data_IF_053020275153
#
_entry.id   IF_053020275153
#
_cell.length_a   1.000
_cell.length_b   1.000
_cell.length_c   1.000
_cell.angle_alpha   90.00
_cell.angle_beta   90.00
_cell.angle_gamma   90.00
#
_symmetry.space_group_name_H-M   'P 1'
#
loop_
_entity.id
_entity.type
_entity.pdbx_description
1 polymer ?
#
# COMPACT_ATOMS: atom_id res chain seq x y z
N UNK A 1 -19.94 48.24 -0.81
CA UNK A 1 -19.12 47.19 -1.80
C UNK A 1 -19.14 45.48 -1.27
N UNK A 2 -19.86 45.10 -2.27
CA UNK A 2 -19.18 43.41 -2.23
C UNK A 2 -17.98 43.12 -2.60
N UNK A 3 -17.13 42.56 -1.62
CA UNK A 3 -15.61 41.95 -1.63
C UNK A 3 -16.09 40.81 -2.32
N UNK A 4 -15.70 40.78 -3.95
CA UNK A 4 -15.53 39.40 -4.65
C UNK A 4 -13.77 39.03 -4.22
N UNK A 5 -14.28 37.49 -3.76
CA UNK A 5 -13.18 36.59 -2.96
C UNK A 5 -12.75 35.67 -4.54
N UNK A 6 -11.91 36.20 -4.95
CA UNK A 6 -10.83 35.26 -6.34
C UNK A 6 -10.67 33.80 -6.08
N UNK A 7 -10.32 33.51 -4.87
CA UNK A 7 -9.51 31.95 -4.64
C UNK A 7 -10.58 31.13 -4.96
N UNK A 8 -12.01 31.13 -4.37
CA UNK A 8 -13.03 30.23 -4.32
C UNK A 8 -13.45 29.97 -5.92
N UNK A 9 -13.86 30.35 -6.59
CA UNK A 9 -14.09 29.73 -8.15
C UNK A 9 -12.70 29.31 -8.83
N UNK A 10 -11.78 29.32 -8.46
CA UNK A 10 -10.32 28.50 -9.12
C UNK A 10 -10.63 27.20 -8.67
N UNK A 11 -10.74 26.79 -7.41
CA UNK A 11 -11.15 25.44 -6.72
C UNK A 11 -11.94 25.21 -7.06
N UNK A 12 -13.42 25.97 -6.69
CA UNK A 12 -14.75 25.07 -7.37
C UNK A 12 -14.33 24.49 -8.81
N UNK A 13 -14.06 25.35 -9.76
CA UNK A 13 -13.73 25.22 -11.04
C UNK A 13 -12.70 23.75 -11.03
N UNK A 14 -11.47 23.45 -10.20
CA UNK A 14 -10.79 22.56 -10.27
C UNK A 14 -11.69 21.52 -9.63
N UNK A 15 -12.47 21.45 -8.89
CA UNK A 15 -13.03 20.54 -8.13
C UNK A 15 -14.32 19.87 -9.13
N UNK A 16 -14.85 20.66 -9.55
CA UNK A 16 -16.12 20.44 -10.57
C UNK A 16 -15.74 19.52 -12.05
N UNK A 17 -14.45 20.25 -12.04
CA UNK A 17 -13.88 19.55 -13.93
C UNK A 17 -13.25 17.98 -13.71
N UNK A 18 -13.29 17.92 -12.13
CA UNK A 18 -12.54 16.30 -11.63
C UNK A 18 -14.40 15.28 -11.29
N UNK A 19 -15.32 16.30 -10.91
CA UNK A 19 -16.48 15.47 -11.10
C UNK A 19 -17.50 15.12 -11.98
N UNK A 20 -17.43 15.79 -13.10
CA UNK A 20 -18.17 15.05 -14.06
C UNK A 20 -17.24 13.96 -15.28
N UNK A 21 -17.51 12.95 -15.06
CA UNK A 21 -16.66 11.89 -15.86
C UNK A 21 -16.67 10.55 -15.04
N UNK A 22 -17.77 10.18 -14.42
CA UNK A 22 -17.68 8.63 -13.24
C UNK A 22 -18.89 8.19 -14.77
N UNK A 23 -18.34 7.06 -15.61
CA UNK A 23 -19.10 6.17 -16.02
C UNK A 23 -19.34 4.82 -14.03
N UNK A 24 -19.99 4.65 -13.97
CA UNK A 24 -20.31 3.82 -13.15
C UNK A 24 -20.63 2.40 -13.98
N UNK A 25 -19.84 1.34 -13.60
CA UNK A 25 -19.61 0.23 -14.14
C UNK A 25 -18.37 0.56 -15.35
N UNK A 26 -16.95 -0.08 -14.63
CA UNK A 26 -15.79 -0.29 -14.61
C UNK A 26 -15.13 -1.47 -14.06
N UNK A 27 -14.15 -2.59 -14.61
CA UNK A 27 -14.27 -3.92 -14.00
C UNK A 27 -12.33 -3.27 -12.84
N UNK A 28 -12.80 -4.26 -12.20
CA UNK A 28 -11.65 -4.57 -10.63
C UNK A 28 -10.19 -4.97 -11.55
N UNK A 29 -9.39 -4.08 -11.05
CA UNK A 29 -7.48 -4.13 -11.12
C UNK A 29 -7.26 -5.33 -10.17
N UNK A 30 -7.49 -5.83 -8.93
CA UNK A 30 -7.04 -6.80 -8.44
C UNK A 30 -6.92 -7.67 -8.51
N UNK A 31 -8.60 -8.55 -9.11
CA UNK A 31 -8.52 -9.15 -10.21
C UNK A 31 -7.77 -9.42 -11.83
N UNK A 32 -7.50 -8.17 -11.91
CA UNK A 32 -6.25 -8.37 -13.34
C UNK A 32 -4.86 -8.44 -12.94
N UNK A 33 -4.45 -7.50 -11.55
CA UNK A 33 -3.42 -8.19 -10.92
C UNK A 33 -3.37 -9.91 -10.60
N UNK A 34 -4.27 -10.02 -10.34
CA UNK A 34 -4.10 -11.69 -9.77
C UNK A 34 -5.34 -12.38 -11.14
N UNK A 35 -5.28 -12.04 -12.15
CA UNK A 35 -6.43 -12.70 -13.06
C UNK A 35 -5.68 -14.28 -13.25
N UNK A 36 -6.07 -15.04 -13.07
CA UNK A 36 -5.80 -16.46 -13.79
C UNK A 36 -4.31 -16.76 -13.00
N UNK A 37 -4.20 -16.42 -11.63
CA UNK A 37 -2.92 -16.61 -10.68
C UNK A 37 -3.89 -16.96 -9.35
N UNK A 38 -3.22 -18.16 -8.98
CA UNK A 38 -3.05 -18.26 -7.47
C UNK A 38 -2.39 -17.52 -6.77
N UNK A 39 -2.65 -16.55 -5.53
CA UNK A 39 -2.57 -16.08 -4.66
C UNK A 39 -2.22 -17.21 -4.05
N UNK A 40 -0.76 -17.17 -3.42
CA UNK A 40 -0.25 -17.58 -2.25
C UNK A 40 -0.66 -17.42 -0.85
N UNK A 41 -1.28 -18.32 0.30
CA UNK A 41 -1.90 -18.06 1.67
C UNK A 41 -0.81 -18.28 2.60
N UNK A 42 0.57 -18.99 2.29
CA UNK A 42 1.48 -19.12 3.26
C UNK A 42 2.67 -18.48 2.90
N UNK A 43 3.72 -18.68 3.64
CA UNK A 43 4.79 -17.96 3.57
C UNK A 43 5.83 -19.03 3.17
N UNK A 44 5.67 -20.40 2.66
CA UNK A 44 6.17 -21.57 2.56
C UNK A 44 5.41 -22.28 1.49
N UNK A 45 4.41 -21.55 1.00
CA UNK A 45 3.37 -22.36 -0.26
C UNK A 45 3.57 -21.42 -1.75
N UNK A 46 4.40 -20.82 -1.85
CA UNK A 46 4.72 -19.91 -3.73
C UNK A 46 5.05 -20.64 -4.33
N UNK A 47 5.61 -22.25 -3.89
CA UNK A 47 5.89 -23.35 -5.15
C UNK A 47 4.43 -24.12 -4.91
N UNK A 48 3.64 -24.55 -3.93
CA UNK A 48 2.38 -25.09 -4.37
C UNK A 48 1.34 -23.57 -4.97
N UNK A 49 1.24 -22.35 -4.86
CA UNK A 49 1.01 -21.12 -5.36
C UNK A 49 1.11 -21.18 -7.13
N UNK A 50 2.46 -21.65 -7.15
CA UNK A 50 2.86 -21.29 -8.85
C UNK A 50 2.50 -22.53 -9.46
N UNK A 51 2.52 -24.29 -8.84
CA UNK A 51 1.77 -25.12 -9.49
C UNK A 51 0.71 -24.88 -9.93
N UNK A 52 -0.25 -24.58 -8.98
CA UNK A 52 -1.25 -24.22 -9.27
C UNK A 52 -1.23 -23.55 -10.45
N UNK A 53 -1.30 -22.29 -10.40
CA UNK A 53 -1.65 -21.67 -11.32
C UNK A 53 -0.62 -22.27 -13.32
N UNK A 54 0.12 -22.53 -13.10
CA UNK A 54 0.43 -23.62 -14.06
C UNK A 54 -0.09 -24.28 -14.57
N UNK A 55 -0.57 -25.28 -13.55
CA UNK A 55 -1.99 -26.24 -14.09
C UNK A 55 -2.82 -25.47 -14.40
N UNK A 56 -3.84 -24.76 -13.77
CA UNK A 56 -4.94 -24.34 -14.63
C UNK A 56 -4.72 -23.43 -15.37
N UNK A 57 -3.87 -22.60 -15.99
CA UNK A 57 -3.31 -22.38 -16.68
C UNK A 57 -3.38 -22.53 -18.04
N UNK A 58 -1.93 -23.71 -17.87
CA UNK A 58 -1.74 -24.45 -19.20
C UNK A 58 -2.24 -25.46 -19.83
N UNK A 59 -3.63 -25.92 -18.96
CA UNK A 59 -4.50 -26.90 -19.16
C UNK A 59 -5.80 -26.20 -18.76
N UNK A 60 -6.22 -26.72 -20.25
CA UNK A 60 -8.09 -26.16 -19.98
C UNK A 60 -8.72 -26.76 -19.06
N UNK A 61 -9.88 -26.21 -18.24
CA UNK A 61 -10.53 -26.92 -17.83
C UNK A 61 -10.34 -27.32 -16.13
N UNK A 62 -8.83 -27.45 -15.82
CA UNK A 62 -8.15 -27.64 -14.71
C UNK A 62 -8.76 -26.36 -13.41
N UNK A 63 -8.47 -26.96 -12.35
CA UNK A 63 -9.38 -26.06 -11.22
C UNK A 63 -8.43 -26.94 -9.83
N UNK A 64 -7.26 -26.88 -9.58
CA UNK A 64 -6.37 -27.02 -9.09
C UNK A 64 -5.85 -25.45 -8.15
N UNK A 65 -6.56 -26.30 -6.56
CA UNK A 65 -6.39 -25.04 -5.26
C UNK A 65 -4.78 -25.32 -4.73
N UNK A 66 -4.16 -24.15 -4.32
CA UNK A 66 -2.91 -24.29 -3.54
C UNK A 66 -3.20 -25.43 -2.33
N UNK A 67 -4.28 -25.00 -1.78
CA UNK A 67 -4.38 -26.63 -0.52
C UNK A 67 -4.42 -28.00 -1.25
N UNK A 68 -4.62 -28.44 -2.73
CA UNK A 68 -4.75 -29.50 -3.12
C UNK A 68 -3.23 -29.83 -3.61
N UNK A 69 -2.22 -28.59 -3.65
CA UNK A 69 -0.86 -28.86 -3.89
C UNK A 69 -0.04 -29.32 -2.85
N UNK A 70 -0.58 -28.71 -1.83
CA UNK A 70 0.12 -28.84 -0.26
C UNK A 70 -0.22 -29.96 0.03
N UNK A 71 -0.98 -30.62 0.44
CA UNK A 71 -2.14 -31.94 0.46
C UNK A 71 -1.11 -33.24 -0.21
N UNK A 72 -0.64 -32.90 -1.49
CA UNK A 72 -0.28 -34.12 -1.92
C UNK A 72 1.84 -34.14 -1.03
N UNK A 73 1.94 -33.30 -0.32
CA UNK A 73 3.08 -33.63 0.64
C UNK A 73 2.67 -34.71 1.56
N UNK A 74 3.35 -35.35 2.06
CA UNK A 74 2.94 -35.90 3.40
C UNK A 74 3.32 -35.16 4.66
N UNK A 75 2.79 -35.08 5.57
CA UNK A 75 3.45 -34.06 6.90
C UNK A 75 4.81 -34.70 7.24
N UNK A 76 5.63 -33.78 7.47
CA UNK A 76 6.88 -34.23 8.76
C UNK A 76 6.16 -34.46 9.20
N UNK A 77 7.28 -35.31 10.07
CA UNK A 77 6.78 -36.34 11.31
C UNK A 77 7.04 -35.03 12.67
N UNK A 78 7.94 -34.13 12.44
CA UNK A 78 8.25 -32.98 13.28
C UNK A 78 7.44 -31.50 12.85
N UNK A 79 6.43 -32.14 12.25
CA UNK A 79 4.95 -30.86 11.82
C UNK A 79 5.69 -29.32 11.82
N UNK A 80 6.62 -29.18 11.02
CA UNK A 80 7.34 -28.21 10.47
C UNK A 80 6.45 -27.68 8.79
N UNK A 81 6.48 -26.82 9.00
CA UNK A 81 5.79 -25.70 7.49
C UNK A 81 7.14 -25.53 6.81
N UNK A 82 7.68 -26.55 6.56
CA UNK A 82 8.41 -25.88 5.49
C UNK A 82 8.19 -25.86 3.76
N UNK A 83 9.12 -24.99 3.22
CA UNK A 83 8.87 -24.52 1.75
C UNK A 83 8.88 -25.62 0.85
N UNK A 84 8.20 -25.78 0.09
CA UNK A 84 8.30 -26.79 -1.17
C UNK A 84 9.65 -26.98 -2.03
N UNK A 85 10.57 -27.94 -2.11
CA UNK A 85 11.81 -28.42 -2.75
C UNK A 85 11.42 -28.18 -4.21
N UNK A 86 12.04 -28.46 -5.38
CA UNK A 86 11.77 -28.75 -6.61
C UNK A 86 11.18 -29.79 -6.75
N UNK A 87 12.48 -30.96 -5.91
CA UNK A 87 11.44 -32.04 -6.30
C UNK A 87 10.01 -32.59 -5.56
N UNK A 88 9.78 -31.53 -4.45
CA UNK A 88 8.45 -31.88 -4.05
C UNK A 88 7.25 -31.10 -5.06
N UNK A 89 7.66 -29.76 -5.68
CA UNK A 89 6.78 -29.77 -6.44
C UNK A 89 6.83 -30.62 -7.75
N UNK A 90 7.56 -31.25 -8.15
CA UNK A 90 7.30 -32.12 -9.25
C UNK A 90 6.91 -33.37 -8.85
N UNK A 91 6.84 -33.86 -7.53
CA UNK A 91 6.22 -35.19 -7.23
C UNK A 91 4.65 -34.76 -6.60
N UNK A 92 4.23 -33.27 -6.84
CA UNK A 92 3.01 -33.06 -6.47
C UNK A 92 2.46 -32.45 -7.56
N UNK A 93 3.24 -32.35 -8.87
CA UNK A 93 2.52 -32.27 -10.08
C UNK A 93 1.95 -33.91 -10.76
N UNK A 94 3.20 -34.72 -10.51
CA UNK A 94 2.77 -36.35 -10.64
C UNK A 94 1.22 -37.18 -10.33
N UNK A 95 1.34 -36.45 -8.38
CA UNK A 95 0.00 -37.24 -7.80
C UNK A 95 -1.01 -36.45 -8.65
N UNK A 96 -1.28 -35.35 -9.03
CA UNK A 96 -2.08 -34.57 -9.70
C UNK A 96 -2.49 -34.73 -11.08
N UNK A 97 -1.43 -35.96 -11.58
CA UNK A 97 -1.81 -36.47 -12.84
C UNK A 97 -1.05 -35.70 -14.01
N UNK A 98 0.03 -35.00 -13.58
CA UNK A 98 0.87 -34.30 -14.45
C UNK A 98 2.01 -34.00 -15.10
N UNK A 99 2.77 -34.76 -15.72
CA UNK A 99 4.20 -35.21 -16.15
C UNK A 99 4.99 -33.85 -15.72
N UNK A 100 5.52 -33.59 -14.90
CA UNK A 100 6.62 -32.66 -14.59
C UNK A 100 8.14 -32.59 -14.72
N UNK A 101 8.96 -31.67 -15.39
CA UNK A 101 10.54 -32.44 -15.42
C UNK A 101 11.26 -30.47 -15.01
N UNK A 102 11.63 -30.44 -14.54
CA UNK A 102 13.06 -29.27 -14.03
C UNK A 102 14.08 -29.27 -15.29
N UNK A 103 14.60 -28.74 -15.52
CA UNK A 103 15.48 -28.45 -16.65
C UNK A 103 16.80 -27.07 -16.69
N UNK A 104 17.81 -27.65 -16.29
CA UNK A 104 18.98 -26.12 -16.30
C UNK A 104 18.96 -25.72 -17.65
N UNK A 105 19.13 -24.58 -17.64
CA UNK A 105 18.40 -23.70 -18.66
C UNK A 105 19.90 -23.13 -18.71
N UNK A 106 20.32 -22.24 -19.87
CA UNK A 106 21.38 -21.49 -20.07
C UNK A 106 20.45 -19.83 -20.34
N UNK A 107 21.43 -19.18 -20.16
CA UNK A 107 20.78 -17.73 -19.94
C UNK A 107 20.27 -17.31 -21.08
N UNK A 108 20.84 -17.73 -22.37
CA UNK A 108 20.52 -17.46 -23.76
C UNK A 108 19.69 -17.82 -23.91
N UNK A 109 19.04 -19.38 -23.71
CA UNK A 109 18.02 -20.00 -24.34
C UNK A 109 16.76 -19.62 -23.58
N UNK A 110 16.60 -19.03 -22.22
CA UNK A 110 15.43 -18.49 -21.39
C UNK A 110 14.67 -17.73 -22.30
N UNK A 111 15.00 -16.60 -23.24
CA UNK A 111 13.73 -15.89 -23.91
C UNK A 111 13.28 -17.01 -25.23
N UNK A 112 13.57 -17.99 -25.55
CA UNK A 112 13.45 -19.81 -26.24
C UNK A 112 12.69 -19.87 -26.11
N UNK A 113 11.81 -19.78 -25.01
CA UNK A 113 10.87 -20.89 -23.91
C UNK A 113 9.75 -20.62 -24.94
N UNK A 114 8.76 -21.72 -25.50
CA UNK A 114 7.55 -21.17 -26.13
C UNK A 114 6.32 -21.79 -25.22
N UNK A 115 6.26 -21.65 -24.22
CA UNK A 115 5.61 -21.90 -23.21
C UNK A 115 5.52 -21.68 -22.18
N UNK A 116 4.39 -21.37 -21.39
CA UNK A 116 4.90 -21.26 -19.61
C UNK A 116 5.93 -22.00 -18.31
N UNK A 117 6.35 -21.59 -17.62
CA UNK A 117 7.24 -22.45 -17.32
C UNK A 117 7.54 -22.07 -15.77
N UNK A 118 7.72 -22.83 -14.94
CA UNK A 118 7.83 -22.07 -13.39
C UNK A 118 9.51 -22.16 -13.56
N UNK A 119 9.78 -20.92 -13.05
CA UNK A 119 11.26 -20.13 -12.49
C UNK A 119 11.71 -20.08 -11.30
N UNK A 120 12.69 -20.68 -10.40
CA UNK A 120 13.38 -20.52 -9.16
C UNK A 120 14.00 -19.22 -9.60
N UNK A 121 14.13 -18.04 -8.92
CA UNK A 121 14.36 -16.90 -8.76
C UNK A 121 14.80 -16.62 -6.88
N UNK A 122 15.31 -15.04 -6.90
CA UNK A 122 16.33 -15.33 -5.62
C UNK A 122 17.53 -16.03 -5.02
N UNK A 123 17.87 -16.89 -5.94
CA UNK A 123 18.95 -17.29 -5.38
C UNK A 123 19.95 -17.02 -4.86
N UNK A 124 20.24 -15.51 -4.54
CA UNK A 124 21.16 -14.78 -4.11
C UNK A 124 20.24 -14.42 -2.31
N UNK A 125 19.54 -14.63 -2.26
CA UNK A 125 18.71 -14.48 -1.31
C UNK A 125 18.40 -15.56 -0.44
N UNK A 126 18.30 -15.65 1.37
CA UNK A 126 18.22 -16.80 2.17
C UNK A 126 16.94 -17.65 1.72
N UNK A 127 15.76 -16.60 1.11
CA UNK A 127 14.69 -17.06 0.71
C UNK A 127 14.38 -17.11 -0.73
N UNK A 128 14.99 -18.57 -1.44
CA UNK A 128 14.57 -18.33 -3.01
C UNK A 128 13.24 -18.78 -3.18
N UNK A 129 12.49 -17.96 -4.28
CA UNK A 129 10.99 -17.61 -4.66
C UNK A 129 10.93 -18.27 -6.42
N UNK A 130 9.41 -19.20 -6.43
CA UNK A 130 8.65 -19.56 -7.45
C UNK A 130 8.18 -18.62 -7.93
N UNK A 131 8.25 -18.16 -9.34
CA UNK A 131 7.23 -17.46 -10.07
C UNK A 131 7.02 -18.20 -11.30
N UNK A 132 6.31 -17.65 -12.61
CA UNK A 132 5.39 -18.14 -13.73
C UNK A 132 6.11 -17.56 -14.26
N UNK A 133 7.33 -17.89 -15.61
CA UNK A 133 7.36 -17.06 -16.47
C UNK A 133 6.39 -17.34 -17.73
N UNK A 134 5.40 -16.97 -18.39
CA UNK A 134 4.48 -16.57 -19.15
C UNK A 134 5.43 -16.23 -20.61
N UNK A 135 6.26 -15.41 -20.92
CA UNK A 135 6.85 -15.50 -21.95
C UNK A 135 8.29 -13.83 -22.04
N UNK A 136 8.53 -13.61 -23.36
CA UNK A 136 9.02 -12.42 -23.31
C UNK A 136 8.57 -11.51 -24.19
N UNK A 137 8.30 -10.01 -23.91
CA UNK A 137 8.05 -9.23 -25.31
C UNK A 137 8.76 -8.08 -24.82
N UNK A 138 9.58 -7.38 -26.21
CA UNK A 138 9.39 -6.20 -25.91
C UNK A 138 11.28 -5.49 -24.82
N UNK A 139 11.70 -7.04 -24.60
CA UNK A 139 12.82 -6.99 -23.44
C UNK A 139 12.48 -7.13 -22.24
N UNK A 140 11.26 -6.97 -21.77
CA UNK A 140 10.80 -7.51 -20.92
C UNK A 140 10.41 -8.96 -20.61
N UNK A 141 10.21 -9.77 -19.01
CA UNK A 141 9.83 -10.83 -19.06
C UNK A 141 8.73 -10.81 -18.23
N UNK A 142 7.30 -11.29 -18.82
CA UNK A 142 5.96 -11.24 -18.22
C UNK A 142 6.10 -12.13 -17.03
N UNK A 143 5.91 -11.91 -15.88
CA UNK A 143 5.85 -13.11 -14.83
C UNK A 143 4.57 -13.15 -14.89
N UNK A 144 3.71 -14.61 -13.86
CA UNK A 144 2.80 -14.91 -13.14
C UNK A 144 3.56 -14.87 -11.38
N UNK A 145 3.35 -14.16 -10.74
CA UNK A 145 4.30 -14.30 -8.85
C UNK A 145 2.86 -14.06 -7.97
N UNK A 146 2.92 -15.49 -7.86
CA UNK A 146 1.88 -15.78 -6.51
C UNK A 146 2.46 -14.67 -5.66
N UNK A 147 2.64 -14.02 -4.98
CA UNK A 147 2.92 -13.17 -4.27
C UNK A 147 2.58 -11.81 -4.73
N UNK A 148 2.95 -11.26 -6.23
CA UNK A 148 2.78 -9.75 -6.79
C UNK A 148 2.10 -9.85 -8.15
N UNK A 149 1.31 -10.66 -8.56
CA UNK A 149 0.00 -10.92 -9.35
C UNK A 149 0.94 -10.63 -10.91
N UNK A 150 0.53 -11.02 -11.61
CA UNK A 150 0.78 -10.78 -13.10
C UNK A 150 1.68 -9.50 -13.15
N UNK A 151 2.68 -9.64 -13.23
CA UNK A 151 4.09 -8.32 -13.45
C UNK A 151 5.06 -8.75 -14.46
N UNK A 152 5.72 -7.75 -14.87
CA UNK A 152 6.92 -7.65 -15.94
C UNK A 152 7.90 -6.80 -15.34
N UNK A 153 9.01 -7.62 -15.68
CA UNK A 153 10.44 -7.18 -15.02
C UNK A 153 11.67 -7.07 -16.73
N UNK A 154 12.23 -5.91 -17.01
CA UNK A 154 13.51 -5.87 -17.80
C UNK A 154 14.33 -7.73 -17.40
N UNK A 155 14.33 -7.77 -18.63
CA UNK A 155 15.32 -9.21 -18.55
C UNK A 155 16.83 -9.21 -17.89
N UNK A 156 17.43 -8.18 -17.91
CA UNK A 156 18.32 -8.01 -17.19
C UNK A 156 18.84 -7.80 -15.55
N UNK A 157 17.31 -7.49 -15.26
CA UNK A 157 16.79 -7.64 -13.72
C UNK A 157 16.66 -8.82 -13.54
N UNK A 158 16.17 -9.49 -13.91
CA UNK A 158 15.62 -10.73 -14.23
C UNK A 158 16.62 -11.89 -14.04
N UNK A 159 17.52 -11.81 -14.55
CA UNK A 159 18.78 -12.45 -14.77
C UNK A 159 20.03 -12.26 -13.18
N UNK A 160 19.47 -10.78 -12.77
CA UNK A 160 20.18 -10.51 -11.44
C UNK A 160 19.75 -11.42 -10.26
N UNK A 161 18.24 -11.39 -10.51
CA UNK A 161 17.61 -12.31 -9.40
C UNK A 161 17.85 -13.78 -9.29
N UNK A 162 17.91 -14.66 -10.47
CA UNK A 162 17.67 -16.01 -11.49
C UNK A 162 19.09 -16.71 -11.39
N UNK A 163 20.08 -15.67 -10.96
CA UNK A 163 21.41 -16.00 -11.71
C UNK A 163 22.74 -15.59 -10.48
N UNK A 164 23.93 -16.51 -10.46
CA UNK A 164 24.46 -16.02 -9.53
C UNK A 164 26.45 -17.06 -9.40
N UNK A 165 27.01 -16.65 -9.33
CA UNK A 165 28.30 -17.24 -9.54
C UNK A 165 28.43 -18.78 -9.05
N UNK A 166 27.71 -19.26 -7.89
CA UNK A 166 27.18 -20.73 -7.69
C UNK A 166 26.09 -21.33 -8.67
N UNK A 167 25.30 -20.72 -8.93
CA UNK A 167 24.31 -21.10 -9.98
C UNK A 167 23.81 -19.91 -11.25
N UNK A 168 25.22 -20.63 -12.16
CA UNK A 168 25.13 -19.85 -13.39
C UNK A 168 23.87 -20.12 -14.53
N UNK A 169 22.68 -20.87 -14.21
CA UNK A 169 22.19 -21.53 -14.96
C UNK A 169 20.23 -21.78 -14.01
N UNK A 170 18.97 -21.11 -15.16
CA UNK A 170 18.03 -21.56 -14.97
C UNK A 170 17.40 -22.66 -14.53
N UNK A 171 16.97 -22.47 -13.12
CA UNK A 171 16.72 -23.79 -12.45
C UNK A 171 14.63 -23.41 -13.38
N UNK A 172 14.09 -24.29 -14.14
CA UNK A 172 13.16 -24.32 -15.26
C UNK A 172 12.38 -25.43 -15.29
N UNK A 173 11.02 -25.51 -14.25
CA UNK A 173 9.78 -26.50 -14.82
C UNK A 173 9.27 -25.94 -15.62
N UNK A 174 8.84 -27.01 -16.59
CA UNK A 174 7.74 -27.32 -17.26
C UNK A 174 6.86 -28.71 -16.67
N UNK A 175 5.84 -28.39 -16.92
CA UNK A 175 4.27 -29.52 -17.07
C UNK A 175 3.89 -29.62 -18.63
N UNK A 176 3.76 -31.10 -18.77
CA UNK A 176 3.67 -32.20 -20.07
C UNK A 176 1.98 -31.66 -20.62
N UNK A 177 1.66 -30.23 -21.25
CA UNK A 177 0.56 -30.30 -22.01
C UNK A 177 0.44 -30.48 -22.98
N UNK A 178 -0.82 -31.45 -23.42
CA UNK A 178 -1.33 -31.75 -24.41
C UNK A 178 -1.41 -30.95 -25.84
N UNK A 179 -0.94 -31.08 -27.31
CA UNK A 179 -0.39 -30.73 -28.55
C UNK A 179 -2.11 -29.72 -28.80
N UNK A 180 -3.16 -30.10 -28.18
CA UNK A 180 -4.22 -29.08 -28.70
C UNK A 180 -5.04 -28.36 -27.29
N UNK A 181 -4.23 -28.22 -26.06
CA UNK A 181 -4.11 -27.37 -25.03
C UNK A 181 -3.91 -25.87 -25.17
N UNK A 182 -2.64 -25.41 -26.18
CA UNK A 182 -2.00 -24.17 -26.44
C UNK A 182 -2.83 -23.07 -27.09
N UNK A 183 -3.89 -23.24 -27.89
CA UNK A 183 -4.56 -22.29 -28.01
C UNK A 183 -5.89 -22.00 -27.49
N UNK A 184 -6.13 -22.18 -25.94
CA UNK A 184 -7.06 -22.02 -24.71
C UNK A 184 -6.67 -21.69 -23.91
N UNK A 185 -5.49 -21.66 -23.74
CA UNK A 185 -4.74 -21.34 -22.42
C UNK A 185 -3.79 -19.50 -22.16
N UNK A 186 -4.80 -19.21 -21.09
CA UNK A 186 -4.62 -17.83 -21.35
C UNK A 186 -3.37 -17.79 -20.05
N UNK A 187 -2.48 -18.67 -19.52
CA UNK A 187 -1.19 -18.35 -19.56
C UNK A 187 -0.29 -17.81 -20.41
N UNK A 188 -0.25 -18.10 -22.01
CA UNK A 188 0.35 -17.31 -22.65
C UNK A 188 0.27 -16.15 -23.40
N UNK A 189 1.51 -15.35 -23.55
CA UNK A 189 1.00 -14.03 -23.97
C UNK A 189 0.18 -14.13 -25.22
N UNK A 190 -0.86 -13.06 -25.24
CA UNK A 190 -0.90 -13.10 -26.75
C UNK A 190 -0.70 -11.80 -26.91
N UNK A 191 -0.66 -11.52 -28.37
CA UNK A 191 -0.46 -10.44 -29.28
C UNK A 191 -1.26 -9.26 -28.97
N UNK A 192 -2.70 -9.57 -28.54
CA UNK A 192 -3.52 -8.48 -28.13
C UNK A 192 -3.27 -8.09 -26.98
N UNK A 193 -2.62 -8.96 -25.45
CA UNK A 193 -2.64 -8.72 -24.28
C UNK A 193 -2.22 -7.26 -23.98
N UNK A 194 -2.94 -6.44 -23.40
CA UNK A 194 -2.63 -4.48 -23.53
C UNK A 194 -1.60 -4.98 -22.20
N UNK A 195 -0.07 -4.00 -22.48
CA UNK A 195 0.64 -3.77 -21.56
C UNK A 195 0.25 -3.33 -19.81
N UNK A 196 -0.97 -2.52 -19.90
CA UNK A 196 -1.71 -2.13 -18.93
C UNK A 196 -2.13 -3.20 -17.80
N UNK A 197 -2.39 -5.04 -18.31
CA UNK A 197 -3.07 -6.02 -17.46
C UNK A 197 -1.86 -6.44 -16.52
N UNK A 198 -0.23 -5.79 -16.77
CA UNK A 198 0.77 -6.39 -16.20
C UNK A 198 1.26 -5.35 -15.02
N UNK A 199 1.25 -5.40 -13.84
CA UNK A 199 2.07 -4.13 -13.46
C UNK A 199 3.39 -4.31 -13.17
N UNK A 200 4.01 -3.31 -12.62
CA UNK A 200 5.60 -3.44 -12.32
C UNK A 200 5.15 -3.93 -10.98
N UNK A 201 6.81 -4.34 -10.40
CA UNK A 201 6.62 -4.52 -8.64
C UNK A 201 6.63 -3.08 -7.72
N UNK A 202 7.31 -2.01 -8.81
CA UNK A 202 7.50 -1.03 -7.91
C UNK A 202 5.47 -0.30 -7.94
N UNK A 203 4.83 -0.85 -8.45
CA UNK A 203 3.34 -0.58 -8.68
C UNK A 203 2.77 -1.28 -7.73
N UNK A 204 2.88 -2.43 -7.61
CA UNK A 204 2.40 -3.48 -6.33
C UNK A 204 2.77 -3.13 -5.35
N UNK A 205 4.00 -2.85 -4.53
CA UNK A 205 4.84 -2.63 -3.70
C UNK A 205 4.56 -1.02 -3.22
N UNK A 206 3.95 -0.21 -4.37
CA UNK A 206 3.38 0.98 -3.54
C UNK A 206 1.92 1.11 -3.52
N UNK A 207 1.24 0.25 -3.93
CA UNK A 207 -0.01 -0.29 -3.91
C UNK A 207 -0.75 -0.73 -2.57
N UNK A 208 0.10 -2.01 -2.26
CA UNK A 208 0.21 -2.37 -0.71
C UNK A 208 0.84 -1.64 0.60
N UNK A 209 1.99 -1.01 0.19
CA UNK A 209 2.39 0.57 1.15
C UNK A 209 1.10 1.32 1.94
N UNK A 210 0.07 1.71 1.27
CA UNK A 210 -0.79 2.33 1.82
C UNK A 210 -2.03 1.55 2.84
N UNK A 211 -1.64 0.34 2.75
CA UNK A 211 -2.98 -0.61 3.98
C UNK A 211 -2.21 -0.96 5.04
N UNK A 212 -1.15 -2.28 4.69
CA UNK A 212 -0.74 -2.94 6.00
C UNK A 212 0.56 -3.26 5.45
N UNK A 213 1.69 -3.13 6.74
CA UNK A 213 3.36 -3.58 6.44
C UNK A 213 2.42 -5.29 6.41
N UNK A 214 3.55 -5.79 5.67
CA UNK A 214 3.30 -7.46 5.45
C UNK A 214 4.38 -8.19 6.64
N UNK A 215 4.03 -9.15 6.66
CA UNK A 215 4.86 -10.15 7.97
C UNK A 215 6.38 -10.43 7.86
N UNK A 216 6.79 -9.44 8.74
CA UNK A 216 8.59 -9.33 8.65
C UNK A 216 8.36 -8.23 7.91
N UNK A 217 8.17 -7.10 7.60
CA UNK A 217 8.15 -6.19 6.69
C UNK A 217 8.30 -4.95 7.98
N UNK A 218 9.56 -3.88 7.64
CA UNK A 218 9.84 -3.14 8.40
C UNK A 218 9.11 -1.72 7.56
N UNK A 219 9.12 -0.44 8.23
CA UNK A 219 8.44 0.67 7.21
C UNK A 219 9.06 1.39 8.47
N UNK A 220 10.22 2.37 8.01
CA UNK A 220 10.54 3.63 8.58
C UNK A 220 10.19 4.79 8.01
N UNK A 221 9.43 5.54 8.72
CA UNK A 221 9.05 6.98 7.79
C UNK A 221 9.60 7.92 8.56
N UNK A 222 10.38 8.88 7.99
CA UNK A 222 10.91 10.41 8.63
C UNK A 222 10.31 11.55 7.92
N UNK A 223 9.00 12.09 8.35
CA UNK A 223 8.33 13.49 7.96
C UNK A 223 9.18 14.54 8.53
N UNK A 224 9.19 16.00 7.35
CA UNK A 224 9.25 16.73 8.02
C UNK A 224 8.69 17.88 6.69
N UNK A 225 7.52 18.91 7.69
CA UNK A 225 7.09 19.61 7.35
C UNK A 225 7.17 20.75 7.54
N UNK A 226 6.46 21.84 6.95
CA UNK A 226 6.64 23.56 7.33
C UNK A 226 5.36 24.24 7.00
N UNK A 227 4.61 24.70 8.07
CA UNK A 227 3.57 25.41 7.68
C UNK A 227 3.67 26.94 7.66
N UNK A 228 3.02 27.14 7.67
CA UNK A 228 2.27 28.68 7.43
C UNK A 228 0.96 29.45 7.55
N UNK A 229 0.45 29.73 8.24
CA UNK A 229 -1.04 30.14 8.14
C UNK A 229 -1.11 31.65 8.46
N UNK A 230 -2.23 32.31 8.28
CA UNK A 230 -2.90 33.60 8.41
C UNK A 230 -4.25 33.37 8.89
N UNK A 231 -5.01 34.39 9.78
CA UNK A 231 -6.10 34.89 9.99
C UNK A 231 -6.01 35.95 10.58
N UNK A 232 -7.45 36.76 10.45
CA UNK A 232 -7.71 38.11 10.38
C UNK A 232 -8.97 37.61 12.12
N UNK A 233 -8.69 38.75 12.89
CA UNK A 233 -8.91 38.89 14.31
C UNK A 233 -10.18 40.17 13.95
N UNK A 234 -11.15 40.58 15.49
CA UNK A 234 -11.96 41.47 15.14
C UNK A 234 -11.05 42.92 15.57
N UNK A 235 -11.38 43.60 14.81
CA UNK A 235 -10.61 45.39 14.96
C UNK A 235 -9.34 45.23 14.04
N UNK A 236 -9.06 44.43 12.91
CA UNK A 236 -8.14 44.48 11.63
C UNK A 236 -7.34 43.91 12.19
N UNK A 237 -6.52 43.03 13.18
CA UNK A 237 -5.84 42.55 13.85
C UNK A 237 -5.36 41.21 12.94
N UNK A 238 -3.82 41.00 12.85
CA UNK A 238 -3.91 40.15 11.81
C UNK A 238 -2.98 38.90 12.38
N UNK A 239 -3.11 37.76 13.20
CA UNK A 239 -2.18 36.42 13.57
C UNK A 239 -1.59 35.84 12.48
N UNK A 240 -0.61 35.81 12.11
CA UNK A 240 0.56 35.24 11.15
C UNK A 240 0.65 33.96 12.10
N UNK A 241 0.74 32.53 11.74
CA UNK A 241 1.83 31.53 12.13
C UNK A 241 3.22 31.26 11.44
N UNK A 242 3.77 30.69 11.97
CA UNK A 242 5.05 29.97 10.95
C UNK A 242 5.28 28.31 11.98
N UNK A 243 5.26 27.34 11.38
CA UNK A 243 5.82 26.01 11.89
C UNK A 243 6.57 24.96 11.26
N UNK A 244 7.04 24.68 11.65
CA UNK A 244 7.77 23.38 11.59
C UNK A 244 7.34 21.72 12.11
N UNK A 245 7.36 21.00 11.51
CA UNK A 245 6.94 19.78 12.42
C UNK A 245 8.19 18.98 11.78
N UNK A 246 8.46 18.02 12.65
CA UNK A 246 9.21 16.22 12.65
C UNK A 246 8.16 15.30 13.12
N UNK A 247 8.69 14.32 12.06
CA UNK A 247 7.98 13.06 12.76
C UNK A 247 8.57 11.94 12.39
N UNK A 248 8.91 10.84 13.00
CA UNK A 248 9.00 9.53 13.11
C UNK A 248 8.22 8.66 13.51
N UNK A 249 7.87 7.28 12.48
CA UNK A 249 7.18 6.35 12.47
C UNK A 249 7.70 5.40 12.26
N UNK A 250 7.38 4.17 12.98
CA UNK A 250 8.16 2.84 12.82
C UNK A 250 6.42 1.82 12.51
N UNK A 251 6.45 1.16 11.27
CA UNK A 251 5.87 0.15 11.27
C UNK A 251 5.89 -1.48 11.09
N UNK A 252 5.66 -2.24 11.82
CA UNK A 252 6.36 -3.82 11.76
C UNK A 252 4.64 -4.51 11.63
N UNK A 253 4.85 -5.34 10.16
CA UNK A 253 4.12 -6.47 10.31
C UNK A 253 4.46 -7.78 11.01
N UNK A 254 3.50 -8.03 11.86
CA UNK A 254 3.47 -9.05 12.52
C UNK A 254 2.71 -10.21 12.03
N UNK A 255 1.68 -10.05 11.09
CA UNK A 255 1.16 -11.23 10.27
C UNK A 255 0.71 -10.62 8.87
N UNK A 256 0.21 -10.83 8.04
CA UNK A 256 0.13 -11.13 6.60
C UNK A 256 -1.27 -9.62 6.60
N UNK A 257 -2.22 -9.74 7.47
CA UNK A 257 -2.81 -8.48 7.50
C UNK A 257 -2.63 -7.64 9.02
N UNK A 258 -1.57 -7.81 9.79
CA UNK A 258 -1.64 -7.10 11.06
C UNK A 258 -0.48 -6.03 11.35
N UNK A 259 -0.32 -5.40 11.52
CA UNK A 259 0.76 -4.29 11.81
C UNK A 259 0.63 -3.38 13.40
N UNK A 260 1.79 -3.56 13.69
CA UNK A 260 2.00 -2.73 15.12
C UNK A 260 3.16 -1.24 14.50
N UNK A 261 2.00 -0.33 14.77
CA UNK A 261 2.65 1.18 14.84
C UNK A 261 3.49 1.50 15.90
N UNK A 262 4.61 2.54 15.59
CA UNK A 262 5.01 3.40 17.02
C UNK A 262 5.32 4.48 16.45
N UNK A 263 5.51 5.67 16.57
CA UNK A 263 5.83 7.59 16.39
C UNK A 263 6.10 7.88 16.99
N UNK A 264 6.63 9.29 16.69
CA UNK A 264 7.50 10.29 17.87
C UNK A 264 7.02 11.84 17.02
N UNK A 265 6.50 12.60 17.67
CA UNK A 265 6.37 14.08 16.94
C UNK A 265 7.08 15.07 17.71
N UNK A 266 7.26 15.68 16.71
CA UNK A 266 8.04 17.08 17.44
C UNK A 266 7.39 18.17 16.38
N UNK A 267 6.78 19.38 16.91
CA UNK A 267 6.27 20.64 16.39
C UNK A 267 6.67 21.90 17.19
N UNK A 268 7.26 22.97 16.20
CA UNK A 268 6.89 23.83 17.18
C UNK A 268 6.23 25.17 15.90
N UNK A 269 6.00 25.84 16.94
CA UNK A 269 4.80 27.17 15.86
C UNK A 269 5.27 28.61 16.53
N UNK A 270 5.13 29.34 15.93
CA UNK A 270 5.83 31.23 16.49
C UNK A 270 4.63 31.34 15.94
N UNK A 271 3.74 32.54 16.81
CA UNK A 271 2.53 33.21 16.42
C UNK A 271 2.87 34.41 16.22
N UNK A 272 2.78 35.21 15.40
CA UNK A 272 2.82 36.62 15.38
C UNK A 272 1.49 37.51 15.06
N UNK A 273 1.08 38.09 16.45
CA UNK A 273 -0.21 38.97 16.32
C UNK A 273 0.81 40.34 16.22
N UNK A 274 -0.15 41.25 15.00
CA UNK A 274 0.70 42.54 14.92
C UNK A 274 0.40 43.49 16.44
N UNK A 275 1.37 43.69 17.02
CA UNK A 275 1.52 44.81 18.30
C UNK A 275 1.53 44.31 19.52
N UNK A 276 1.86 42.74 19.43
CA UNK A 276 2.41 41.75 20.66
C UNK A 276 3.71 41.52 19.91
N UNK A 277 4.47 40.82 21.05
CA UNK A 277 5.37 39.74 20.97
C UNK A 277 5.53 38.42 20.27
N UNK A 278 6.32 37.85 19.71
CA UNK A 278 6.17 36.78 19.15
C UNK A 278 6.01 35.64 20.14
N UNK A 279 4.81 34.50 19.98
CA UNK A 279 4.78 33.59 21.06
C UNK A 279 5.04 32.36 20.47
N UNK A 280 6.03 31.56 20.81
CA UNK A 280 6.71 30.48 20.50
C UNK A 280 5.68 29.36 21.49
N UNK A 281 5.44 27.99 20.73
CA UNK A 281 4.73 26.94 21.24
C UNK A 281 5.16 25.81 20.52
N UNK A 282 6.09 24.94 21.20
CA UNK A 282 6.47 23.30 20.96
C UNK A 282 5.25 22.42 21.62
N UNK A 283 5.12 21.51 21.03
CA UNK A 283 4.36 19.97 21.29
C UNK A 283 5.30 18.84 21.00
N UNK A 284 5.51 18.15 21.90
CA UNK A 284 6.27 16.75 21.52
C UNK A 284 4.73 15.55 21.65
N UNK A 285 4.52 14.93 20.60
CA UNK A 285 4.07 13.61 21.01
C UNK A 285 4.39 12.47 20.89
N UNK A 286 3.72 11.19 20.84
CA UNK A 286 4.03 9.86 21.04
C UNK A 286 3.19 9.02 20.47
N UNK A 287 2.82 8.11 19.96
CA UNK A 287 2.20 7.19 19.58
C UNK A 287 2.50 5.54 19.37
N UNK A 288 1.38 4.56 20.28
CA UNK A 288 1.54 3.23 19.69
C UNK A 288 0.45 2.90 18.98
N UNK A 289 0.37 2.17 18.06
CA UNK A 289 -0.87 1.50 17.42
C UNK A 289 -1.02 0.12 17.05
N UNK A 290 -1.52 -0.64 16.97
CA UNK A 290 -2.27 -1.43 16.36
C UNK A 290 -3.26 -1.63 15.23
N UNK A 291 -3.43 -2.59 14.01
CA UNK A 291 -4.10 -2.34 12.84
C UNK A 291 -4.06 -3.88 12.11
N UNK A 292 -5.38 -4.38 11.55
CA UNK A 292 -5.90 -5.06 10.96
C UNK A 292 -6.57 -5.33 10.30
N UNK A 293 -5.98 -5.17 8.47
CA UNK A 293 -6.50 -5.85 7.52
C UNK A 293 -7.84 -6.84 7.52
N UNK A 294 -8.88 -6.52 7.00
CA UNK A 294 -10.01 -7.39 6.82
C UNK A 294 -10.33 -7.50 5.58
N UNK A 295 -10.11 -8.87 4.50
CA UNK A 295 -11.04 -8.93 2.99
C UNK A 295 -12.27 -9.20 3.31
N UNK A 296 -13.03 -8.30 3.24
CA UNK A 296 -14.62 -8.70 2.87
C UNK A 296 -14.93 -9.78 1.81
N UNK A 297 -14.59 -10.60 2.04
CA UNK A 297 -14.78 -11.76 0.71
C UNK A 297 -16.28 -12.01 0.15
N UNK A 298 -17.59 -10.99 0.81
CA UNK A 298 -19.04 -10.81 -0.17
C UNK A 298 -18.94 -9.68 -1.55
N UNK A 299 -18.11 -8.70 -0.98
CA UNK A 299 -17.68 -7.75 -2.09
C UNK A 299 -16.17 -8.12 -2.73
N UNK A 300 -15.80 -8.09 -3.60
CA UNK A 300 -15.02 -8.24 -4.52
C UNK A 300 -14.28 -7.24 -4.43
N UNK A 301 -13.13 -6.73 -3.42
CA UNK A 301 -12.24 -5.78 -4.37
C UNK A 301 -12.38 -4.87 -3.17
N UNK A 302 -12.97 -4.84 -1.94
CA UNK A 302 -13.30 -4.32 -1.01
C UNK A 302 -12.31 -4.45 0.73
N UNK A 303 -11.83 -4.26 0.94
CA UNK A 303 -10.78 -4.62 2.02
C UNK A 303 -11.29 -3.47 3.23
N UNK A 304 -11.07 -3.79 4.94
CA UNK A 304 -11.46 -3.19 6.06
C UNK A 304 -9.92 -3.20 6.98
N UNK A 305 -9.25 -2.08 7.11
CA UNK A 305 -8.23 -1.92 7.75
C UNK A 305 -8.85 -1.15 9.22
N UNK A 306 -9.07 -1.87 9.95
CA UNK A 306 -9.07 -1.20 11.48
C UNK A 306 -8.21 -1.42 12.64
N UNK A 307 -8.04 0.02 13.32
CA UNK A 307 -6.89 0.04 14.01
C UNK A 307 -7.00 0.59 15.12
N UNK A 308 -6.01 0.49 16.82
CA UNK A 308 -6.70 0.75 17.31
C UNK A 308 -4.93 1.60 17.92
N UNK A 309 -5.27 2.64 18.53
CA UNK A 309 -4.19 3.58 19.27
C UNK A 309 -4.05 3.91 20.32
N UNK A 310 -3.11 4.29 21.37
CA UNK A 310 -2.76 5.13 22.55
C UNK A 310 -2.10 6.52 22.10
N UNK A 311 -2.08 7.39 22.34
CA UNK A 311 -1.11 9.03 21.96
C UNK A 311 -0.94 9.61 23.13
N UNK A 312 0.10 10.58 23.28
CA UNK A 312 0.43 10.74 24.35
C UNK A 312 0.94 12.31 23.85
N UNK A 313 0.61 13.32 24.34
CA UNK A 313 1.31 14.81 24.42
C UNK A 313 1.88 15.57 25.17
N UNK A 314 2.80 16.01 25.70
CA UNK A 314 3.73 16.28 26.54
C UNK A 314 3.26 17.61 27.10
N UNK A 315 2.65 18.72 25.76
CA UNK A 315 2.41 20.09 26.31
C UNK A 315 1.14 20.43 26.70
N UNK A 316 -0.14 19.37 26.79
CA UNK A 316 -1.25 19.29 27.73
C UNK A 316 -1.35 17.77 28.87
N UNK A 317 -0.05 17.04 28.71
CA UNK A 317 0.36 15.50 29.88
C UNK A 317 -0.85 14.92 29.37
N UNK A 318 -1.69 15.06 27.93
CA UNK A 318 -2.89 14.51 27.67
C UNK A 318 -2.44 12.82 27.61
N UNK A 319 -3.37 12.28 27.44
CA UNK A 319 -3.41 10.54 27.33
C UNK A 319 -4.74 10.77 26.39
N UNK A 320 -4.38 9.73 25.16
CA UNK A 320 -5.75 9.36 24.24
C UNK A 320 -5.93 7.83 23.74
N UNK A 321 -7.06 7.10 23.82
CA UNK A 321 -7.45 6.07 23.02
C UNK A 321 -7.83 7.00 22.41
N UNK A 322 -7.51 5.84 20.89
CA UNK A 322 -8.23 5.92 19.76
C UNK A 322 -8.48 4.94 19.11
N UNK A 323 -9.72 4.57 18.14
CA UNK A 323 -10.18 3.51 17.45
C UNK A 323 -10.18 4.06 15.96
N UNK A 324 -9.75 3.59 14.60
CA UNK A 324 -10.09 3.69 13.38
C UNK A 324 -10.27 2.30 12.49
N UNK A 325 -11.50 2.66 11.72
CA UNK A 325 -11.77 2.15 10.54
C UNK A 325 -11.38 2.76 9.21
N UNK A 326 -10.80 1.87 8.69
CA UNK A 326 -10.91 2.72 7.00
C UNK A 326 -11.24 1.43 6.34
N UNK A 327 -12.30 1.72 5.42
CA UNK A 327 -12.77 1.16 3.77
C UNK A 327 -12.29 1.69 2.98
N UNK A 328 -11.30 0.80 1.94
CA UNK A 328 -11.03 1.07 0.59
C UNK A 328 -11.34 -0.30 -0.20
N UNK A 329 -11.09 0.40 -1.10
CA UNK A 329 -11.75 -0.26 -2.55
C UNK A 329 -10.83 -0.13 -3.69
N UNK A 330 -10.41 -0.76 -4.87
CA UNK A 330 -9.86 -0.86 -6.07
C UNK A 330 -10.86 0.04 -7.48
N UNK A 331 -10.01 0.83 -8.00
CA UNK A 331 -10.97 0.65 -9.62
C UNK A 331 -9.72 0.25 -10.32
N UNK A 332 -10.35 0.45 -11.83
CA UNK A 332 -9.30 0.86 -13.18
C UNK A 332 -8.77 1.65 -13.25
N UNK A 333 -8.89 2.97 -12.34
CA UNK A 333 -8.37 4.31 -12.15
C UNK A 333 -7.34 4.83 -10.79
N UNK A 334 -7.59 3.65 -10.38
CA UNK A 334 -6.93 4.15 -8.84
C UNK A 334 -8.01 3.34 -7.82
N UNK A 335 -7.32 3.84 -6.14
CA UNK A 335 -7.64 3.39 -5.34
C UNK A 335 -8.94 4.26 -4.57
N UNK A 336 -10.02 4.03 -3.97
CA UNK A 336 -10.61 4.26 -3.09
C UNK A 336 -10.90 4.63 -1.60
N UNK A 337 -10.72 5.33 -0.83
CA UNK A 337 -10.34 5.09 0.60
C UNK A 337 -11.40 6.15 1.15
N UNK A 338 -12.19 5.80 2.64
CA UNK A 338 -13.50 6.05 3.07
C UNK A 338 -13.40 5.39 4.95
N UNK A 339 -12.58 6.50 5.77
CA UNK A 339 -12.40 6.08 6.92
C UNK A 339 -13.63 6.93 8.18
N UNK A 340 -13.29 7.00 9.02
CA UNK A 340 -13.73 7.42 10.21
C UNK A 340 -13.14 7.06 11.54
N UNK A 341 -12.48 8.12 12.31
CA UNK A 341 -11.79 7.37 13.90
C UNK A 341 -12.45 8.48 14.72
N UNK A 342 -11.92 7.90 15.57
CA UNK A 342 -12.74 8.38 16.93
C UNK A 342 -11.79 8.00 18.29
N UNK A 343 -11.51 9.44 18.92
CA UNK A 343 -10.50 9.30 20.19
C UNK A 343 -11.40 9.96 21.48
N UNK A 344 -10.83 9.34 22.10
CA UNK A 344 -11.52 9.82 23.81
C UNK A 344 -10.42 10.02 24.86
N UNK A 345 -10.00 11.35 24.66
CA UNK A 345 -9.35 11.64 26.47
C UNK A 345 -9.51 10.76 27.73
N UNK A 346 -8.51 10.23 27.77
CA UNK A 346 -8.24 9.16 29.59
C UNK A 346 -7.53 10.11 30.17
N UNK A 347 -6.56 11.26 30.71
CA UNK A 347 -6.35 12.03 31.30
C UNK A 347 -5.44 13.34 30.73
N UNK A 348 -6.04 13.92 31.66
CA UNK A 348 -5.29 15.36 31.46
C UNK A 348 -4.84 15.81 32.81
N UNK A 349 -3.54 16.69 32.84
CA UNK A 349 -3.24 16.91 34.04
C UNK A 349 -3.18 18.63 34.21
N UNK A 350 -2.81 18.97 32.78
CA UNK A 350 -2.70 20.44 32.02
C UNK A 350 -3.84 21.32 32.66
N UNK A 351 -4.15 22.75 32.76
CA UNK A 351 -5.15 23.57 33.28
C UNK A 351 -5.57 24.02 31.68
N UNK A 352 -4.73 23.93 30.36
CA UNK A 352 -4.99 23.74 28.66
C UNK A 352 -6.65 22.60 28.78
N UNK A 353 -7.83 22.99 28.55
CA UNK A 353 -8.97 22.26 28.22
C UNK A 353 -9.03 21.96 26.50
N UNK A 354 -8.68 20.22 26.79
CA UNK A 354 -8.48 19.57 25.91
C UNK A 354 -10.16 18.90 25.27
N UNK A 355 -10.15 18.79 24.12
CA UNK A 355 -11.22 18.11 23.40
C UNK A 355 -11.73 16.55 24.44
N UNK A 356 -12.97 16.38 24.91
CA UNK A 356 -13.03 14.79 25.73
C UNK A 356 -13.13 13.90 24.48
N UNK A 357 -13.29 14.54 23.39
CA UNK A 357 -13.67 12.92 22.34
C UNK A 357 -13.44 13.82 21.11
N UNK A 358 -13.23 13.34 20.10
CA UNK A 358 -13.01 13.95 18.42
C UNK A 358 -13.16 13.01 17.67
N UNK A 359 -13.80 13.37 16.83
CA UNK A 359 -13.95 11.84 15.35
C UNK A 359 -13.82 13.30 14.20
N UNK A 360 -12.68 11.64 13.45
CA UNK A 360 -12.20 12.37 12.02
C UNK A 360 -13.08 11.90 10.92
N UNK A 361 -12.75 12.08 9.71
CA UNK A 361 -13.39 11.49 8.50
C UNK A 361 -12.40 11.90 7.84
N UNK A 362 -11.89 10.59 7.05
CA UNK A 362 -11.23 10.70 6.03
C UNK A 362 -11.67 10.68 4.62
N UNK A 363 -11.85 11.04 3.30
CA UNK A 363 -11.91 10.77 2.32
C UNK A 363 -10.51 10.56 1.24
N UNK A 364 -9.99 9.24 1.06
CA UNK A 364 -8.98 9.25 -0.49
C UNK A 364 -9.26 8.84 -1.06
N UNK A 365 -8.46 9.21 -2.54
CA UNK A 365 -7.90 8.19 -3.58
C UNK A 365 -6.34 8.45 -3.86
N UNK A 366 -5.94 7.61 -4.17
CA UNK A 366 -4.56 7.01 -4.73
C UNK A 366 -4.58 6.64 -6.14
N UNK A 367 -4.11 7.20 -7.17
CA UNK A 367 -3.59 7.14 -9.08
C UNK A 367 -2.69 7.04 -8.89
N UNK A 368 -2.15 5.90 -9.42
CA UNK A 368 -0.76 5.45 -10.34
C UNK A 368 -0.60 6.34 -11.32
N UNK A 369 0.25 7.10 -11.33
CA UNK A 369 0.58 7.80 -12.11
C UNK A 369 1.68 7.64 -13.14
N UNK A 370 2.54 6.30 -12.36
CA UNK A 370 3.83 5.89 -13.50
C UNK A 370 3.83 4.55 -12.86
N UNK A 371 4.91 3.98 -13.44
CA UNK A 371 5.23 3.11 -12.49
C UNK A 371 6.25 3.04 -10.89
N UNK A 372 6.73 3.94 -10.94
CA UNK A 372 7.22 4.56 -10.14
C UNK A 372 6.50 5.67 -8.90
N UNK A 373 5.72 6.18 -9.47
CA UNK A 373 4.95 7.06 -8.86
C UNK A 373 3.59 6.67 -8.89
N UNK A 374 3.21 7.54 -7.22
CA UNK A 374 1.80 7.21 -7.03
C UNK A 374 0.76 8.89 -6.23
N UNK A 375 0.21 9.04 -7.02
CA UNK A 375 -0.55 10.70 -6.61
C UNK A 375 -1.58 10.02 -5.70
N UNK A 376 -1.84 10.79 -4.62
CA UNK A 376 -2.58 10.35 -3.61
C UNK A 376 -3.38 11.73 -3.18
N UNK A 377 -4.60 11.99 -2.85
CA UNK A 377 -5.19 13.13 -2.43
C UNK A 377 -6.26 12.52 -1.26
N UNK A 378 -6.30 13.53 -0.29
CA UNK A 378 -6.93 12.95 0.93
C UNK A 378 -7.87 14.22 1.46
N UNK A 379 -9.01 14.25 2.34
CA UNK A 379 -9.56 15.15 2.77
C UNK A 379 -9.83 14.76 3.82
N UNK A 380 -9.79 15.41 4.93
CA UNK A 380 -10.10 15.23 6.36
C UNK A 380 -11.29 16.28 7.06
N UNK A 381 -12.36 15.83 7.83
CA UNK A 381 -12.77 16.56 8.22
C UNK A 381 -12.67 16.05 9.56
N UNK A 382 -12.48 17.30 11.13
CA UNK A 382 -11.81 17.03 12.12
C UNK A 382 -13.47 17.81 12.78
N UNK A 383 -14.21 17.14 13.92
CA UNK A 383 -15.07 17.14 14.76
C UNK A 383 -14.41 17.06 16.04
N UNK A 384 -14.60 18.19 17.00
CA UNK A 384 -14.19 17.84 18.18
C UNK A 384 -15.10 18.74 19.09
N UNK A 385 -14.73 17.95 20.63
CA UNK A 385 -15.75 18.60 21.57
C UNK A 385 -15.36 18.95 22.82
N UNK A 386 -15.26 20.13 23.18
CA UNK A 386 -14.50 20.70 24.37
C UNK A 386 -15.81 20.41 25.58
N UNK A 387 -14.57 20.12 26.69
CA UNK A 387 -15.11 20.39 28.21
C UNK A 387 -15.76 21.67 28.69
N UNK A 388 -16.96 21.51 28.57
CA UNK A 388 -17.56 23.15 29.15
C UNK A 388 -18.52 23.77 27.98
N UNK A 389 -18.50 23.49 27.09
CA UNK A 389 -19.09 24.13 25.93
C UNK A 389 -20.55 24.20 25.94
N UNK A 390 -21.42 24.71 26.24
CA UNK A 390 -23.14 25.48 26.52
C UNK A 390 -23.82 24.98 25.74
N UNK A 391 -23.19 24.99 24.53
CA UNK A 391 -23.90 25.31 23.23
C UNK A 391 -23.22 23.96 22.23
N UNK A 392 -24.39 23.09 21.43
CA UNK A 392 -24.54 22.01 21.05
C UNK A 392 -23.30 22.34 19.59
N UNK A 393 -22.75 23.36 19.12
CA UNK A 393 -22.17 23.46 17.95
C UNK A 393 -20.99 22.79 17.69
N UNK A 394 -21.08 22.00 16.99
CA UNK A 394 -19.80 21.33 16.56
C UNK A 394 -18.79 22.25 15.71
N UNK A 395 -17.98 22.29 16.29
CA UNK A 395 -16.67 22.71 15.60
C UNK A 395 -15.85 22.09 14.37
N UNK A 396 -15.81 22.39 13.55
CA UNK A 396 -15.55 21.38 12.17
C UNK A 396 -14.52 21.91 11.83
N UNK A 397 -12.91 21.36 11.03
CA UNK A 397 -12.04 21.85 11.11
C UNK A 397 -11.77 20.70 9.64
N UNK A 398 -11.16 21.24 8.25
CA UNK A 398 -11.15 20.49 7.09
C UNK A 398 -9.61 20.40 6.76
N UNK A 399 -8.97 19.30 6.42
CA UNK A 399 -7.52 19.24 5.49
C UNK A 399 -8.05 18.86 3.82
N UNK A 400 -7.16 19.82 3.32
CA UNK A 400 -6.61 18.62 1.55
C UNK A 400 -5.45 18.28 1.55
N UNK A 401 -4.91 17.15 1.63
CA UNK A 401 -3.40 16.87 1.52
C UNK A 401 -3.34 16.03 -0.03
N UNK A 402 -2.38 16.56 -0.56
CA UNK A 402 -1.85 16.02 -1.63
C UNK A 402 -0.50 15.89 -1.84
N UNK A 403 -0.58 14.72 -2.17
CA UNK A 403 0.82 14.09 -2.24
C UNK A 403 1.40 13.17 -3.56
N UNK A 404 2.53 13.32 -3.67
CA UNK A 404 3.14 12.70 -4.80
C UNK A 404 4.49 11.31 -4.11
N UNK A 405 3.83 10.03 -3.79
CA UNK A 405 5.15 9.13 -3.36
C UNK A 405 5.77 8.90 -5.09
N UNK A 406 7.35 8.73 -4.30
CA UNK A 406 8.28 8.32 -5.49
C UNK A 406 8.91 6.84 -5.57
N UNK A 407 8.81 5.72 -5.86
CA UNK A 407 9.83 4.58 -5.60
C UNK A 407 11.46 5.53 -6.37
N UNK A 408 12.36 5.60 -5.54
CA UNK A 408 13.15 5.45 -5.95
C UNK A 408 14.17 4.50 -6.15
N UNK A 409 14.20 3.43 -5.06
CA UNK A 409 14.52 2.14 -5.21
C UNK A 409 13.73 1.16 -4.04
N UNK A 410 13.87 -0.06 -4.29
CA UNK A 410 13.15 -1.17 -3.55
C UNK A 410 13.24 -0.95 -2.44
N UNK A 411 14.09 -0.02 -1.63
CA UNK A 411 13.99 0.26 -0.15
C UNK A 411 13.42 1.49 0.21
N UNK A 412 13.74 2.66 -0.70
CA UNK A 412 13.63 3.98 -0.58
C UNK A 412 12.86 4.75 -1.05
N UNK A 413 11.42 5.71 -0.56
CA UNK A 413 10.81 5.92 -0.79
C UNK A 413 10.89 7.91 -0.60
N UNK A 414 10.48 8.48 -1.94
CA UNK A 414 10.31 10.15 -0.99
C UNK A 414 8.86 10.28 -1.50
N UNK A 415 8.18 11.23 -0.50
CA UNK A 415 6.64 11.40 -0.56
C UNK A 415 6.30 12.89 -0.38
N UNK A 416 6.93 13.95 -1.16
CA UNK A 416 6.40 15.43 -0.94
C UNK A 416 5.28 15.59 -1.13
N UNK A 417 4.42 16.30 -0.10
CA UNK A 417 2.91 16.89 0.35
C UNK A 417 2.84 18.37 0.49
N UNK A 418 1.85 18.94 -0.24
CA UNK A 418 1.02 19.95 0.49
C UNK A 418 -0.30 19.85 1.00
N UNK A 419 -0.59 20.62 1.92
CA UNK A 419 -1.60 20.99 2.67
C UNK A 419 -2.34 22.07 2.82
N UNK A 420 -3.05 22.61 3.08
CA UNK A 420 -4.48 23.29 3.03
C UNK A 420 -5.33 22.85 4.38
N UNK A 421 -5.13 23.27 5.36
CA UNK A 421 -5.65 23.31 6.39
C UNK A 421 -6.91 24.70 6.66
N UNK A 422 -8.11 24.41 7.12
CA UNK A 422 -8.97 25.63 7.53
C UNK A 422 -10.45 24.95 8.13
N UNK A 423 -11.02 26.23 9.00
CA UNK A 423 -12.11 25.61 9.33
C UNK A 423 -12.51 26.17 10.87
N UNK A 424 -13.82 26.23 11.78
CA UNK A 424 -13.96 26.52 12.95
C UNK A 424 -12.76 26.09 13.95
N UNK A 425 -11.95 27.27 14.87
CA UNK A 425 -10.96 27.39 15.89
C UNK A 425 -9.16 26.79 15.06
N UNK A 426 -9.49 26.65 13.82
CA UNK A 426 -8.24 26.14 13.09
C UNK A 426 -7.91 27.43 12.07
N UNK A 427 -6.78 27.32 12.10
CA UNK A 427 -6.43 28.87 11.62
C UNK A 427 -5.77 28.44 9.71
N UNK A 428 -6.35 29.46 8.97
CA UNK A 428 -6.20 28.74 7.51
C UNK A 428 -4.75 28.15 7.43
N UNK A 429 -3.95 27.47 7.14
CA UNK A 429 -2.56 27.03 7.40
C UNK A 429 -2.52 26.41 6.22
N UNK A 430 -1.46 27.00 5.13
CA UNK A 430 -0.56 26.15 4.10
C UNK A 430 0.56 25.24 4.43
N UNK A 431 0.56 24.06 4.35
CA UNK A 431 2.11 23.56 4.70
C UNK A 431 2.47 22.90 3.34
N UNK A 432 3.81 22.57 3.42
CA UNK A 432 4.74 21.79 2.67
C UNK A 432 5.57 20.36 3.36
N UNK A 433 5.37 19.38 2.73
CA UNK A 433 6.33 18.42 3.48
C UNK A 433 6.86 17.58 2.62
N UNK A 434 7.72 16.80 2.99
CA UNK A 434 8.55 15.50 2.41
C UNK A 434 8.78 14.52 3.43
N UNK A 435 8.06 13.43 3.28
CA UNK A 435 8.16 12.06 3.53
C UNK A 435 9.66 11.08 3.05
N UNK A 436 10.27 10.71 3.77
CA UNK A 436 11.19 9.69 3.59
C UNK A 436 10.76 8.55 4.40
N UNK A 437 10.94 7.47 3.30
CA UNK A 437 10.04 5.94 3.40
C UNK A 437 11.20 4.78 3.30
N UNK A 438 11.60 3.98 4.71
CA UNK A 438 12.50 3.09 4.24
C UNK A 438 11.68 2.03 4.40
N UNK A 439 11.45 1.15 3.84
CA UNK A 439 10.99 -0.42 3.48
C UNK A 439 12.14 -1.28 3.33
N UNK A 440 11.79 -1.88 4.84
CA UNK A 440 13.27 -2.83 4.69
C UNK A 440 12.14 -4.04 5.64
N UNK A 441 12.81 -5.20 6.11
CA UNK A 441 12.38 -6.79 6.48
C UNK A 441 11.95 -7.19 4.52
N UNK A 442 12.43 -8.52 4.37
CA UNK A 442 12.06 -9.26 3.19
C UNK A 442 11.95 -10.89 3.40
#
# INVERSE_FOLDING_TARGET
MPFESPPIRILFLFLVGLSIGFPALAEDRESLLFKEVTRQSHDYSCGPAALSTLINGAIPGQRVSELEVISTREKSEDGNEEGFSLLDLKAAAGKLGHGAQWKKIKPEFLPMLSQPVILLIGLNSPFPHFVILKGFRDGEAFLADPTRGNVRVPYADLKAEGLSEKYPAWYVMAIHIPADAGKASFLYLSETDPASSHFTIAQSDAITLTTVAKRNQVLLTYGYRLSQGRDGFFDGMTVKSRGESHRFDIGYGIAEDTELGAGFGYSNTTFAVSGYSDVESSDRSSYVSISRDFDLGAMKDVGVLVGSSLSHGDRSESLHAGLNALLYGSTDHGQWMAGGSFYKKLKEKSGYRLPKYGVSWLLGFNKPLSDRSLGSFHLNMYTDRNDGDFAPRFDHSYSANASLSWTMNKKIQLRPSVEYSFGARVMKTFSAGMDVIYVGGW
#
